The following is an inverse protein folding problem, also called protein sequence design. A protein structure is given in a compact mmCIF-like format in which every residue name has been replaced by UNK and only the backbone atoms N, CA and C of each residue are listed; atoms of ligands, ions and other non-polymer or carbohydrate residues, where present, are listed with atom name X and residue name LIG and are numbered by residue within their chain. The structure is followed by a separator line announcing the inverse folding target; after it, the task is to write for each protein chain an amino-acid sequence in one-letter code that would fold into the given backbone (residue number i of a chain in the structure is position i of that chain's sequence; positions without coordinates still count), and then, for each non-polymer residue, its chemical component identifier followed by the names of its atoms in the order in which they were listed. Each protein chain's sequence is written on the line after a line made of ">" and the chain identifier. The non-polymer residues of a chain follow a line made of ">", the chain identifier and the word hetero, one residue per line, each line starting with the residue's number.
data_IF_267723862928
#
_entry.id   IF_267723862928
#
_cell.length_a   1.000
_cell.length_b   1.000
_cell.length_c   1.000
_cell.angle_alpha   90.00
_cell.angle_beta   90.00
_cell.angle_gamma   90.00
#
_symmetry.space_group_name_H-M   'P 1'
#
loop_
_entity.id
_entity.type
_entity.pdbx_description
1 polymer ?
#
# COMPACT_ATOMS: atom_id res chain seq x y z
N UNK A 1 -25.05 -9.26 -11.81
CA UNK A 1 -24.00 -10.30 -11.73
C UNK A 1 -22.23 -10.07 -11.68
N UNK A 2 -21.73 -9.48 -13.01
CA UNK A 2 -20.24 -9.10 -13.39
C UNK A 2 -20.17 -8.12 -11.30
N UNK A 3 -20.88 -7.04 -11.88
CA UNK A 3 -20.60 -5.92 -10.78
C UNK A 3 -20.56 -6.24 -9.17
N UNK A 4 -21.62 -7.32 -8.97
CA UNK A 4 -21.60 -7.72 -7.74
C UNK A 4 -20.15 -8.66 -7.70
N UNK A 5 -19.63 -9.49 -8.57
CA UNK A 5 -18.15 -10.46 -8.40
C UNK A 5 -17.13 -9.43 -8.76
N UNK A 6 -17.18 -7.97 -9.12
CA UNK A 6 -16.24 -6.89 -8.71
C UNK A 6 -16.30 -6.28 -7.37
N UNK A 7 -17.20 -5.85 -7.09
CA UNK A 7 -17.34 -5.36 -5.64
C UNK A 7 -17.08 -6.26 -4.91
N UNK A 8 -17.38 -7.93 -4.64
CA UNK A 8 -16.76 -8.73 -3.72
C UNK A 8 -14.83 -9.26 -4.21
N UNK A 9 -14.80 -8.56 -5.51
CA UNK A 9 -13.28 -8.46 -5.63
C UNK A 9 -12.27 -7.50 -5.07
N UNK A 10 -12.87 -6.62 -5.04
CA UNK A 10 -12.49 -4.96 -4.75
C UNK A 10 -12.66 -5.26 -3.04
N UNK A 11 -13.30 -5.82 -2.47
CA UNK A 11 -13.49 -5.91 -0.69
C UNK A 11 -12.81 -6.90 -0.70
N UNK A 12 -12.41 -8.00 -1.30
CA UNK A 12 -11.46 -8.89 -0.79
C UNK A 12 -10.37 -8.37 -1.35
N UNK A 13 -9.70 -7.74 -2.02
CA UNK A 13 -8.29 -6.95 -2.66
C UNK A 13 -7.97 -5.94 -1.07
N UNK A 14 -8.61 -5.22 -0.12
CA UNK A 14 -8.12 -4.99 0.99
C UNK A 14 -7.56 -5.96 1.74
N UNK A 15 -7.54 -7.23 2.04
CA UNK A 15 -6.84 -8.03 2.76
C UNK A 15 -5.42 -8.45 2.45
N UNK A 16 -4.85 -8.51 0.97
CA UNK A 16 -3.46 -8.66 0.73
C UNK A 16 -2.94 -7.55 0.85
N UNK A 17 -3.80 -5.79 0.59
CA UNK A 17 -3.21 -4.85 0.49
C UNK A 17 -2.97 -4.38 2.19
N UNK A 18 -3.65 -4.71 3.11
CA UNK A 18 -3.41 -4.62 4.67
C UNK A 18 -2.34 -5.26 5.17
N UNK A 19 -2.12 -6.40 4.84
CA UNK A 19 -1.59 -7.53 4.85
C UNK A 19 0.14 -7.15 4.32
N UNK A 20 0.18 -7.20 3.44
CA UNK A 20 1.62 -6.46 2.60
C UNK A 20 2.14 -5.07 3.24
N UNK A 21 0.99 -4.38 3.55
CA UNK A 21 1.61 -3.15 4.56
C UNK A 21 1.84 -2.74 5.32
N UNK A 22 0.98 -4.09 6.16
CA UNK A 22 1.55 -4.44 7.51
C UNK A 22 3.24 -4.78 7.52
N UNK A 23 3.65 -5.86 6.36
CA UNK A 23 4.82 -6.24 6.64
C UNK A 23 5.97 -5.17 6.12
N UNK A 24 5.48 -4.51 5.41
CA UNK A 24 6.39 -3.37 5.21
C UNK A 24 6.75 -2.66 5.97
N UNK A 25 5.83 -1.90 6.71
CA UNK A 25 5.80 -1.38 7.94
C UNK A 25 6.81 -2.17 9.41
N UNK A 26 6.46 -3.50 9.53
CA UNK A 26 6.78 -4.36 10.17
C UNK A 26 9.05 -4.42 9.70
N UNK A 27 9.01 -4.59 8.66
CA UNK A 27 10.07 -4.41 7.94
C UNK A 27 11.22 -3.20 8.11
N UNK A 28 10.03 -1.94 7.87
CA UNK A 28 10.27 -0.64 8.41
C UNK A 28 11.03 0.30 9.43
N UNK A 29 10.21 -0.50 10.44
CA UNK A 29 10.71 -0.02 11.77
C UNK A 29 11.80 -1.72 12.20
N UNK A 30 12.01 -2.19 11.85
CA UNK A 30 12.76 -3.55 12.74
C UNK A 30 14.89 -3.33 11.82
N UNK A 31 14.18 -3.09 10.42
CA UNK A 31 15.52 -2.96 9.70
C UNK A 31 16.50 -1.37 9.21
N UNK A 32 15.14 -0.45 9.25
CA UNK A 32 15.14 0.78 9.18
C UNK A 32 15.09 1.49 10.11
N UNK A 33 15.30 1.52 11.74
CA UNK A 33 14.79 2.28 12.15
C UNK A 33 14.81 3.92 12.43
N UNK A 34 15.99 4.08 12.00
CA UNK A 34 16.99 5.45 11.92
C UNK A 34 15.83 6.53 11.05
N UNK A 35 15.35 5.66 9.90
CA UNK A 35 14.99 6.05 8.62
C UNK A 35 13.56 6.09 9.28
N UNK A 36 12.80 5.24 9.67
CA UNK A 36 11.18 5.41 10.11
C UNK A 36 11.02 6.55 11.21
N UNK A 37 12.46 6.63 11.90
CA UNK A 37 11.91 7.31 13.10
C UNK A 37 11.95 8.87 12.62
N UNK A 38 13.18 9.14 11.52
CA UNK A 38 12.74 10.46 11.04
C UNK A 38 11.71 10.50 10.02
N UNK A 39 11.09 9.76 9.78
CA UNK A 39 9.43 10.54 9.26
C UNK A 39 8.45 10.46 10.67
N UNK A 40 8.81 10.62 12.00
CA UNK A 40 8.12 10.85 12.66
C UNK A 40 7.32 9.86 13.44
N UNK A 41 8.20 8.66 13.27
CA UNK A 41 7.81 7.55 13.59
C UNK A 41 6.37 6.90 14.44
N UNK A 42 5.77 7.44 12.98
CA UNK A 42 4.09 6.84 12.98
C UNK A 42 3.78 5.52 13.77
N UNK A 43 2.53 5.92 14.25
CA UNK A 43 1.94 4.61 14.85
C UNK A 43 1.37 3.58 13.45
N UNK A 44 1.33 2.27 12.97
CA UNK A 44 0.51 1.48 12.06
C UNK A 44 -0.66 1.93 11.68
N UNK A 45 -1.72 2.88 12.07
CA UNK A 45 -2.85 3.12 11.89
C UNK A 45 -2.33 4.70 11.07
N UNK A 46 -1.94 5.56 11.62
CA UNK A 46 -1.39 6.78 10.43
C UNK A 46 -0.61 6.31 9.46
N UNK A 47 0.54 5.31 9.49
CA UNK A 47 0.94 5.08 8.22
C UNK A 47 -0.06 4.37 6.98
N UNK A 48 -0.82 3.38 7.71
CA UNK A 48 -2.02 3.44 6.73
C UNK A 48 -2.77 4.29 5.60
N UNK A 49 -3.09 5.19 6.99
CA UNK A 49 -4.02 6.63 6.06
C UNK A 49 -3.54 7.44 5.11
N UNK A 50 -2.15 7.62 5.68
CA UNK A 50 -1.22 8.54 5.01
C UNK A 50 -0.41 7.80 4.05
N UNK A 51 -0.45 6.52 3.66
CA UNK A 51 0.49 5.59 2.63
C UNK A 51 0.60 6.83 1.32
N UNK A 52 -0.76 7.30 1.06
CA UNK A 52 -0.83 7.50 -0.70
C UNK A 52 -0.65 9.19 -0.11
N UNK A 53 -0.74 9.45 0.64
CA UNK A 53 -0.55 11.17 1.05
C UNK A 53 0.97 11.66 1.97
N UNK A 54 1.39 11.32 3.24
CA UNK A 54 2.47 11.69 3.82
C UNK A 54 3.62 10.84 3.78
N UNK A 55 3.18 9.74 3.11
CA UNK A 55 4.66 8.22 3.38
C UNK A 55 4.57 8.31 1.59
N UNK A 56 4.10 9.12 0.92
CA UNK A 56 4.10 9.03 -0.60
C UNK A 56 5.13 8.88 -1.04
N UNK A 57 6.64 9.47 -0.88
CA UNK A 57 7.75 9.12 -0.84
C UNK A 57 8.43 8.25 -0.61
N UNK A 58 8.10 7.81 0.36
CA UNK A 58 8.49 6.17 1.15
C UNK A 58 7.93 5.42 0.48
N UNK A 59 6.48 5.29 -0.34
CA UNK A 59 5.98 4.17 -0.26
C UNK A 59 6.73 4.55 -2.14
N UNK A 60 6.08 5.15 -2.85
CA UNK A 60 6.19 5.67 -4.19
C UNK A 60 7.64 5.84 -4.46
N UNK A 61 8.14 6.80 -3.89
CA UNK A 61 8.96 7.80 -4.20
C UNK A 61 10.84 6.82 -4.28
N UNK A 62 12.17 7.29 -4.10
CA UNK A 62 13.20 6.77 -3.94
C UNK A 62 13.91 6.85 -2.74
N UNK A 63 12.77 7.48 -1.49
CA UNK A 63 13.43 7.37 -0.24
C UNK A 63 14.25 5.53 0.51
N UNK A 64 13.25 4.86 0.07
CA UNK A 64 13.74 3.35 0.35
C UNK A 64 14.88 2.49 -0.70
N UNK A 65 15.08 3.53 -1.92
CA UNK A 65 15.97 2.75 -2.68
C UNK A 65 17.84 3.34 -2.36
N UNK A 66 17.38 4.51 -1.36
CA UNK A 66 18.65 4.82 -1.20
C UNK A 66 18.78 4.37 0.42
N UNK A 67 17.95 3.75 0.87
CA UNK A 67 18.22 2.76 1.71
C UNK A 67 19.03 1.48 1.16
N UNK A 68 19.05 1.06 0.19
CA UNK A 68 19.87 -0.05 -0.10
C UNK A 68 19.32 -1.38 0.46
N UNK A 69 18.55 -1.28 1.44
CA UNK A 69 17.81 -2.31 1.90
C UNK A 69 16.38 -3.39 0.63
N UNK A 70 17.49 -4.77 0.47
CA UNK A 70 16.14 -5.10 -0.44
C UNK A 70 15.08 -5.66 0.01
N UNK A 71 15.39 -6.34 1.15
CA UNK A 71 14.42 -6.62 2.36
C UNK A 71 12.63 -5.91 2.17
N UNK A 72 13.36 -4.45 2.37
CA UNK A 72 11.64 -3.41 2.36
C UNK A 72 11.64 -2.92 0.89
N UNK A 73 12.97 -3.11 0.26
CA UNK A 73 12.57 -2.54 -1.56
C UNK A 73 11.55 -3.91 -1.98
N UNK A 74 11.65 -4.92 -1.57
CA UNK A 74 10.58 -6.42 -2.18
C UNK A 74 9.10 -6.02 -1.16
N UNK A 75 9.04 -5.70 0.24
CA UNK A 75 8.00 -5.55 0.68
C UNK A 75 7.39 -4.62 -0.11
N UNK A 76 8.05 -3.47 -0.31
CA UNK A 76 7.51 -2.33 -0.82
C UNK A 76 6.78 -2.19 -2.34
N UNK A 77 7.70 -2.87 -3.19
CA UNK A 77 6.98 -3.75 -4.50
C UNK A 77 5.67 -4.56 -4.01
N UNK A 78 5.03 -4.99 -3.64
CA UNK A 78 4.64 -5.54 -2.66
C UNK A 78 3.06 -4.68 -2.81
N UNK A 79 3.52 -4.46 -1.82
CA UNK A 79 2.36 -2.92 -1.46
C UNK A 79 2.03 -2.36 -2.59
N UNK A 80 3.03 -1.97 -3.14
CA UNK A 80 2.52 -1.39 -4.65
C UNK A 80 1.42 -1.64 -5.32
N UNK A 81 1.74 -2.92 -5.59
CA UNK A 81 1.55 -4.28 -6.34
C UNK A 81 -0.12 -4.32 -6.16
N UNK A 82 -0.26 -4.35 -5.15
CA UNK A 82 -1.85 -4.57 -4.41
C UNK A 82 -2.29 -3.49 -4.50
N UNK A 83 -1.46 -2.61 -4.19
CA UNK A 83 -2.56 -1.08 -4.68
C UNK A 83 -2.77 -0.79 -5.81
N UNK A 84 -1.99 -1.32 -6.76
CA UNK A 84 -2.54 -1.14 -8.45
C UNK A 84 -4.06 -1.91 -8.45
N UNK A 85 -3.81 -3.69 -7.83
CA UNK A 85 -4.84 -4.32 -8.14
C UNK A 85 -5.82 -3.46 -7.85
N UNK A 86 -6.08 -3.01 -6.09
CA UNK A 86 -6.83 -2.26 -5.49
C UNK A 86 -8.05 -0.88 -6.27
N UNK A 87 -7.19 -0.14 -6.76
CA UNK A 87 -7.41 0.76 -7.63
C UNK A 87 -8.07 0.24 -9.36
N UNK A 88 -7.43 -1.00 -9.77
CA UNK A 88 -8.01 -0.92 -11.16
C UNK A 88 -9.34 -1.73 -10.63
N UNK A 89 -9.78 -2.13 -9.50
CA UNK A 89 -11.11 -3.23 -9.19
C UNK A 89 -11.71 -1.68 -8.75
N UNK A 90 -11.58 -0.48 -7.93
CA UNK A 90 -12.29 0.71 -7.66
C UNK A 90 -12.28 0.86 -9.39
N UNK A 91 -11.69 1.67 -10.21
CA UNK A 91 -12.32 1.74 -11.52
C UNK A 91 -13.11 1.01 -12.08
N UNK A 92 -12.56 -0.31 -12.37
CA UNK A 92 -13.88 -1.00 -12.99
C UNK A 92 -15.05 -1.11 -12.37
N UNK A 93 -15.23 -1.29 -10.62
CA UNK A 93 -16.67 -1.07 -10.14
C UNK A 93 -17.18 0.30 -10.66
N UNK A 94 -16.71 1.47 -10.76
CA UNK A 94 -17.40 3.14 -11.42
C UNK A 94 -17.44 2.86 -12.44
N UNK A 95 -17.15 2.76 -13.48
CA UNK A 95 -16.99 2.02 -15.25
C UNK A 95 -18.40 1.96 -15.23
N UNK A 96 -18.50 0.64 -14.41
CA UNK A 96 -19.86 -0.11 -14.14
C UNK A 96 -21.26 0.47 -14.43
N UNK A 97 -20.90 1.54 -13.05
CA UNK A 97 -22.10 2.53 -12.18
C UNK A 97 -22.05 3.49 -13.40
N UNK A 98 -21.37 4.52 -14.50
CA UNK A 98 -21.69 5.18 -15.60
C UNK A 98 -22.05 4.55 -16.62
N UNK A 99 -21.96 3.69 -16.78
CA UNK A 99 -22.51 2.73 -18.43
C UNK A 99 -24.20 2.89 -17.89
N UNK A 100 -24.97 3.48 -16.76
CA UNK A 100 -26.01 3.44 -17.53
C UNK A 100 -26.42 5.06 -16.98
#
# INVERSE_FOLDING_TARGET
>A
MISTIILCLYLLSFFPLLSSTRQFYETWVDDEFHHWERWGAPNPGVFYLGMVIFYFPVIFGKECENLGNKKLLAKRKDVRFFILIHVLLLLASQLQGGAR
#
